data_IF_596135043813
#
_entry.id   IF_596135043813
#
_cell.length_a   1.000
_cell.length_b   1.000
_cell.length_c   1.000
_cell.angle_alpha   90.00
_cell.angle_beta   90.00
_cell.angle_gamma   90.00
#
_symmetry.space_group_name_H-M   'P 1'
#
loop_
_entity.id
_entity.type
_entity.pdbx_description
1 polymer ?
#
# COMPACT_ATOMS: atom_id res chain seq x y z
N UNK A 1 -23.26 -15.91 15.98
CA UNK A 1 -22.12 -15.25 15.20
C UNK A 1 -22.11 -14.78 13.67
N UNK A 2 -23.83 -13.72 14.03
CA UNK A 2 -23.76 -13.01 12.95
C UNK A 2 -23.58 -11.69 13.04
N UNK A 3 -22.45 -11.11 13.47
CA UNK A 3 -22.31 -9.44 13.52
C UNK A 3 -21.80 -9.37 12.40
N UNK A 4 -21.44 -9.59 10.84
CA UNK A 4 -20.66 -9.18 10.05
C UNK A 4 -21.15 -9.10 8.97
N UNK A 5 -22.03 -8.45 8.61
CA UNK A 5 -23.00 -7.99 7.25
C UNK A 5 -21.96 -8.46 6.25
N UNK A 6 -22.39 -8.94 5.07
CA UNK A 6 -22.22 -9.12 3.67
C UNK A 6 -20.71 -8.60 3.36
N UNK A 7 -19.27 -7.69 4.19
CA UNK A 7 -18.39 -7.45 4.27
C UNK A 7 -16.99 -8.55 4.43
N UNK A 8 -17.93 -9.82 5.10
CA UNK A 8 -17.14 -10.68 5.30
C UNK A 8 -17.49 -12.00 4.66
N UNK A 9 -18.45 -11.67 3.22
CA UNK A 9 -18.67 -12.85 2.32
C UNK A 9 -18.53 -11.89 1.17
N UNK A 10 -18.22 -10.48 0.74
CA UNK A 10 -18.29 -10.45 -0.63
C UNK A 10 -17.50 -8.98 -0.17
N UNK A 11 -16.14 -8.90 -0.28
CA UNK A 11 -15.28 -7.24 -0.51
C UNK A 11 -15.81 -6.72 -1.97
N UNK A 12 -16.25 -5.89 -1.48
CA UNK A 12 -17.13 -5.10 -2.70
C UNK A 12 -16.30 -5.28 -4.00
N UNK A 13 -15.90 -4.80 -5.25
CA UNK A 13 -15.14 -4.41 -6.18
C UNK A 13 -14.73 -2.53 -6.08
N UNK A 14 -15.39 -2.22 -6.04
CA UNK A 14 -14.99 -0.83 -5.89
C UNK A 14 -14.46 -0.41 -4.67
N UNK A 15 -14.34 -1.37 -3.26
CA UNK A 15 -14.07 -0.91 -2.41
C UNK A 15 -12.09 -1.47 -2.42
N UNK A 16 -12.33 -2.37 -3.15
CA UNK A 16 -10.80 -3.03 -3.55
C UNK A 16 -10.01 -2.46 -4.80
N UNK A 17 -11.15 -1.66 -5.36
CA UNK A 17 -10.24 -0.84 -6.46
C UNK A 17 -9.86 0.87 -6.01
N UNK A 18 -10.51 0.90 -4.87
CA UNK A 18 -10.09 2.37 -4.27
C UNK A 18 -9.19 2.26 -3.31
N UNK A 19 -8.97 0.78 -2.77
CA UNK A 19 -8.11 0.61 -1.86
C UNK A 19 -6.40 0.41 -2.69
N UNK A 20 -6.69 -0.63 -3.46
CA UNK A 20 -5.66 -0.53 -4.43
C UNK A 20 -5.00 0.55 -5.31
N UNK A 21 -6.06 1.94 -5.62
CA UNK A 21 -5.59 3.06 -6.38
C UNK A 21 -4.91 3.67 -5.32
N UNK A 22 -5.59 4.04 -4.47
CA UNK A 22 -4.83 4.96 -3.09
C UNK A 22 -3.24 4.96 -2.75
N UNK A 23 -3.31 3.05 -2.91
CA UNK A 23 -1.84 2.87 -2.42
C UNK A 23 -0.79 3.10 -3.61
N UNK A 24 -1.40 2.81 -4.73
CA UNK A 24 -0.50 3.10 -5.73
C UNK A 24 0.23 4.07 -6.81
N UNK A 25 -0.70 4.99 -6.38
CA UNK A 25 -0.81 6.66 -5.88
C UNK A 25 -0.04 6.82 -5.19
N UNK A 26 -0.06 6.43 -4.07
CA UNK A 26 1.37 6.58 -2.44
C UNK A 26 2.39 5.95 -2.89
N UNK A 27 2.46 4.88 -3.76
CA UNK A 27 3.80 4.26 -4.29
C UNK A 27 4.53 5.38 -4.84
N UNK A 28 3.82 5.34 -6.51
CA UNK A 28 4.14 6.25 -7.44
C UNK A 28 4.31 7.52 -7.14
N UNK A 29 3.91 8.10 -5.85
CA UNK A 29 3.91 9.47 -5.35
C UNK A 29 5.44 9.54 -4.67
N UNK A 30 5.62 8.50 -3.83
CA UNK A 30 7.42 8.51 -3.03
C UNK A 30 8.32 8.20 -4.28
N UNK A 31 8.46 7.66 -5.70
CA UNK A 31 8.69 7.62 -6.40
C UNK A 31 9.74 9.12 -6.96
N UNK A 32 8.21 10.19 -7.02
CA UNK A 32 8.41 11.16 -7.95
C UNK A 32 8.56 12.46 -6.69
N UNK A 33 8.63 12.24 -5.59
CA UNK A 33 8.83 12.93 -4.18
C UNK A 33 10.37 12.83 -3.80
N UNK A 34 10.81 11.64 -4.46
CA UNK A 34 12.50 11.26 -3.87
C UNK A 34 13.55 12.07 -4.30
N UNK A 35 13.70 12.93 -3.17
CA UNK A 35 14.69 14.00 -3.49
C UNK A 35 16.08 13.40 -3.64
N UNK A 36 16.62 12.38 -3.42
CA UNK A 36 17.64 11.34 -2.67
C UNK A 36 17.94 10.48 -4.41
N UNK A 37 16.87 9.96 -5.26
CA UNK A 37 17.29 9.24 -5.94
C UNK A 37 15.90 9.45 -7.36
N UNK A 38 16.31 10.03 -8.42
CA UNK A 38 15.66 10.56 -9.60
C UNK A 38 15.32 9.11 -10.31
N UNK A 39 13.93 8.48 -10.04
CA UNK A 39 13.49 6.81 -10.89
C UNK A 39 12.75 7.36 -12.15
N UNK A 40 12.83 6.57 -13.22
CA UNK A 40 12.47 6.76 -14.43
C UNK A 40 10.68 6.10 -14.35
N UNK A 41 10.13 6.23 -15.21
CA UNK A 41 8.59 5.46 -15.07
C UNK A 41 8.97 4.47 -14.95
N UNK A 42 10.01 3.58 -15.15
CA UNK A 42 9.77 2.26 -14.73
C UNK A 42 9.99 2.37 -13.20
N UNK A 43 10.60 2.89 -12.43
CA UNK A 43 10.32 2.74 -11.06
C UNK A 43 9.44 2.95 -10.61
N UNK A 44 8.74 4.09 -11.07
CA UNK A 44 7.35 4.90 -11.01
C UNK A 44 6.23 3.65 -10.66
N UNK A 45 6.31 3.33 -12.03
CA UNK A 45 5.45 2.57 -12.09
C UNK A 45 5.08 0.99 -11.41
N UNK A 46 6.55 0.61 -11.01
CA UNK A 46 7.01 -0.36 -10.17
C UNK A 46 6.61 -0.20 -8.67
N UNK A 47 6.87 1.24 -8.02
CA UNK A 47 6.70 1.63 -6.36
C UNK A 47 5.03 1.90 -6.33
N UNK A 48 4.39 2.00 -7.61
CA UNK A 48 3.04 1.90 -7.78
C UNK A 48 2.16 0.70 -7.90
N UNK A 49 2.83 -0.70 -8.24
CA UNK A 49 2.59 -1.80 -8.68
C UNK A 49 2.68 -2.15 -7.43
N UNK A 50 3.94 -2.06 -6.68
CA UNK A 50 4.40 -3.08 -5.31
C UNK A 50 3.14 -2.41 -4.13
N UNK A 51 3.13 -1.25 -4.10
CA UNK A 51 2.39 -0.60 -3.09
C UNK A 51 0.64 -1.07 -3.27
N UNK A 52 0.34 -1.07 -4.41
CA UNK A 52 -1.30 -1.19 -4.50
C UNK A 52 -1.71 -2.75 -4.64
N UNK A 53 -0.68 -4.18 -5.58
CA UNK A 53 -0.99 -4.54 -5.56
C UNK A 53 0.01 -5.71 -4.42
N UNK A 54 1.42 -5.32 -3.75
CA UNK A 54 1.97 -6.34 -3.38
C UNK A 54 1.48 -6.76 -1.62
N UNK A 55 0.41 -6.33 -0.76
CA UNK A 55 0.00 -6.38 0.17
C UNK A 55 -1.09 -7.80 -0.15
N UNK A 56 -1.91 -7.41 -1.21
CA UNK A 56 -3.15 -8.48 -1.87
C UNK A 56 -2.07 -9.61 -2.32
N UNK A 57 -0.89 -9.57 -2.70
CA UNK A 57 -0.07 -10.79 -3.30
C UNK A 57 0.08 -11.41 -1.93
N UNK A 58 0.57 -10.48 -1.38
CA UNK A 58 1.68 -11.24 0.20
C UNK A 58 -0.20 -12.11 0.96
N UNK A 59 -0.99 -11.50 0.76
CA UNK A 59 -1.90 -12.01 1.23
C UNK A 59 -2.62 -13.26 0.69
N UNK A 60 -2.49 -13.34 -0.28
CA UNK A 60 -3.18 -14.58 -1.09
C UNK A 60 -2.15 -15.06 -1.17
N UNK A 61 -0.81 -15.09 -1.21
CA UNK A 61 0.02 -16.41 -1.15
C UNK A 61 0.14 -16.97 0.76
N UNK A 62 -0.16 -16.50 1.65
CA UNK A 62 -0.50 -16.73 2.93
C UNK A 62 -1.35 -17.16 3.06
N UNK A 63 -2.26 -17.04 2.69
CA UNK A 63 -3.88 -18.11 2.22
C UNK A 63 -3.81 -19.28 1.68
N UNK A 64 -3.04 -19.22 0.42
CA UNK A 64 -2.71 -20.39 -0.48
C UNK A 64 -3.65 -19.92 -1.61
N UNK A 65 -4.37 -18.68 -1.95
CA UNK A 65 -5.41 -18.26 -2.98
C UNK A 65 -4.64 -18.35 -4.17
N UNK A 66 -4.03 -18.85 -4.63
CA UNK A 66 -3.48 -18.97 -6.38
C UNK A 66 -4.48 -19.81 -7.44
N UNK A 67 -4.63 -18.88 -8.31
CA UNK A 67 -3.84 -17.67 -8.83
C UNK A 67 -3.93 -16.54 -7.86
N UNK A 68 -3.29 -15.30 -7.76
CA UNK A 68 -3.37 -14.28 -6.95
C UNK A 68 -4.74 -13.48 -7.31
N UNK A 69 -5.92 -12.84 -6.43
CA UNK A 69 -7.04 -12.05 -6.67
C UNK A 69 -6.92 -11.05 -7.88
N UNK A 70 -5.55 -10.51 -7.89
CA UNK A 70 -5.11 -9.29 -8.98
C UNK A 70 -4.73 -9.53 -10.35
N UNK A 71 -4.82 -10.93 -10.52
CA UNK A 71 -4.50 -11.67 -11.88
C UNK A 71 -5.74 -12.34 -12.31
N UNK A 72 -6.97 -12.17 -11.41
CA UNK A 72 -8.01 -13.20 -11.93
C UNK A 72 -9.00 -12.10 -12.46
N UNK A 73 -8.69 -10.79 -12.29
CA UNK A 73 -9.25 -9.63 -12.64
C UNK A 73 -8.24 -9.00 -13.30
N UNK A 74 -9.22 -8.05 -14.58
CA UNK A 74 -8.30 -7.07 -15.51
C UNK A 74 -8.36 -5.78 -14.18
N UNK A 75 -9.53 -5.63 -13.55
CA UNK A 75 -9.79 -3.86 -12.73
C UNK A 75 -9.08 -3.22 -12.30
N UNK A 76 -8.18 -4.56 -11.35
CA UNK A 76 -7.37 -4.47 -10.36
C UNK A 76 -5.95 -3.66 -10.81
N UNK A 77 -5.28 -4.22 -11.75
CA UNK A 77 -4.15 -3.89 -12.84
C UNK A 77 -4.72 -2.67 -13.33
N UNK A 78 -5.75 -2.07 -14.33
CA UNK A 78 -6.17 -1.52 -14.70
C UNK A 78 -6.27 -0.09 -13.77
N UNK A 79 -6.97 -0.31 -12.61
CA UNK A 79 -7.05 0.58 -11.86
C UNK A 79 -4.93 1.17 -11.17
N UNK A 80 -4.64 0.07 -11.28
CA UNK A 80 -3.43 0.71 -10.86
C UNK A 80 -2.32 1.24 -11.77
N UNK A 81 -2.44 0.89 -12.86
CA UNK A 81 -2.55 1.06 -13.96
C UNK A 81 -2.66 2.96 -14.47
N UNK A 82 -4.00 3.18 -14.12
CA UNK A 82 -4.92 4.07 -14.17
C UNK A 82 -4.22 5.33 -13.10
N UNK A 83 -4.17 4.89 -11.67
CA UNK A 83 -3.29 5.48 -10.54
C UNK A 83 -1.83 5.90 -10.78
N UNK A 84 -0.98 5.16 -11.67
CA UNK A 84 0.23 5.49 -12.13
C UNK A 84 0.33 6.90 -13.44
N UNK A 85 -0.60 6.63 -14.76
CA UNK A 85 -1.02 7.70 -15.34
C UNK A 85 -1.67 9.03 -14.53
N UNK A 86 -2.12 8.71 -13.13
CA UNK A 86 -2.44 10.40 -12.90
C UNK A 86 -1.45 10.79 -12.12
N UNK A 87 -0.21 9.75 -11.30
CA UNK A 87 0.50 10.72 -11.22
C UNK A 87 1.89 11.32 -11.82
N UNK A 88 1.67 10.55 -13.09
CA UNK A 88 2.52 11.13 -14.24
C UNK A 88 2.35 12.53 -14.82
N UNK A 89 0.93 12.84 -14.59
CA UNK A 89 0.30 13.70 -15.22
C UNK A 89 0.11 14.85 -13.93
N UNK A 90 -0.05 14.72 -12.69
CA UNK A 90 -0.73 15.11 -11.68
C UNK A 90 0.32 15.28 -10.36
N UNK A 91 1.25 14.50 -10.56
CA UNK A 91 2.23 14.40 -8.92
C UNK A 91 2.80 15.33 -8.26
N UNK A 92 2.84 16.62 -9.24
CA UNK A 92 2.84 17.87 -8.35
C UNK A 92 1.87 18.54 -7.50
N UNK A 93 0.21 18.19 -7.92
CA UNK A 93 -0.45 18.77 -7.57
C UNK A 93 -0.83 18.06 -6.65
N UNK A 94 -0.26 16.50 -6.90
CA UNK A 94 -1.40 15.12 -5.57
C UNK A 94 -0.20 16.19 -4.56
N UNK A 95 1.88 16.16 -4.81
CA UNK A 95 2.28 16.27 -3.72
C UNK A 95 1.78 17.45 -2.34
N UNK A 96 1.14 18.34 -3.39
CA UNK A 96 0.62 19.85 -2.56
C UNK A 96 -0.62 19.53 -1.51
N UNK A 97 -1.17 18.50 -1.92
CA UNK A 97 -2.05 18.08 -1.19
C UNK A 97 -2.37 16.76 -0.16
N UNK A 98 -0.14 16.84 0.11
CA UNK A 98 -0.02 15.59 1.32
C UNK A 98 -0.88 15.34 2.21
N UNK A 99 -1.42 15.87 2.76
CA UNK A 99 -2.38 15.58 4.12
C UNK A 99 -3.10 14.39 4.10
N UNK A 100 -4.35 15.09 2.65
CA UNK A 100 -5.44 14.12 2.37
C UNK A 100 -4.79 12.80 1.31
N UNK A 101 -3.82 12.64 0.95
CA UNK A 101 -2.98 11.38 0.60
C UNK A 101 -2.43 10.90 1.54
N UNK A 102 -2.02 11.00 2.66
CA UNK A 102 -1.48 10.33 3.59
C UNK A 102 -2.84 10.27 4.41
N UNK A 103 -3.82 10.71 4.74
CA UNK A 103 -5.22 10.36 5.57
C UNK A 103 -5.78 9.17 4.80
N UNK A 104 -6.23 9.23 3.16
CA UNK A 104 -6.49 8.15 2.68
C UNK A 104 -5.60 6.74 2.04
N UNK A 105 -4.21 7.39 2.91
CA UNK A 105 -3.27 6.04 2.75
C UNK A 105 -3.71 5.11 3.88
N UNK A 106 -4.13 5.98 5.16
CA UNK A 106 -4.29 5.73 6.81
C UNK A 106 -5.40 4.55 6.37
N UNK A 107 -6.80 5.19 6.03
CA UNK A 107 -7.84 4.97 5.12
C UNK A 107 -7.67 3.16 4.70
N UNK A 108 -6.89 3.69 3.37
CA UNK A 108 -6.50 2.30 2.60
C UNK A 108 -5.99 1.25 3.10
N UNK A 109 -4.46 1.45 4.31
CA UNK A 109 -4.07 0.37 5.29
C UNK A 109 -4.69 -0.47 6.39
N UNK A 110 -6.22 0.14 6.79
CA UNK A 110 -6.96 -0.32 7.46
C UNK A 110 -8.15 -1.42 6.80
N UNK A 111 -8.33 -0.64 5.75
CA UNK A 111 -9.15 -2.08 4.75
C UNK A 111 -8.24 -3.11 4.14
N UNK A 112 -7.19 -2.63 3.49
CA UNK A 112 -5.73 -3.79 3.64
C UNK A 112 -6.50 -4.95 4.96
N UNK A 113 -5.86 -4.33 5.92
CA UNK A 113 -5.94 -5.49 7.12
C UNK A 113 -7.30 -6.04 7.40
N UNK A 114 -8.29 -5.53 7.40
CA UNK A 114 -9.78 -6.07 7.65
C UNK A 114 -9.67 -7.14 6.08
N UNK A 115 -9.71 -6.73 5.18
CA UNK A 115 -9.45 -7.38 3.74
C UNK A 115 -9.04 -8.74 3.97
N UNK A 116 -7.56 -8.51 5.04
CA UNK A 116 -6.75 -9.38 4.84
C UNK A 116 -7.33 -10.72 6.21
N UNK A 117 -7.55 -10.17 7.40
CA UNK A 117 -8.55 -10.94 8.12
C UNK A 117 -9.74 -11.72 7.64
N UNK A 118 -10.78 -10.73 7.45
CA UNK A 118 -11.55 -11.88 6.49
C UNK A 118 -11.12 -12.82 5.20
N UNK A 119 -10.09 -12.82 4.57
CA UNK A 119 -10.00 -13.69 3.76
C UNK A 119 -9.08 -14.84 4.66
N UNK A 120 -8.74 -14.39 5.64
CA UNK A 120 -7.80 -15.99 6.26
C UNK A 120 -9.04 -16.72 7.38
N UNK A 121 -10.25 -15.79 7.80
CA UNK A 121 -11.14 -16.36 8.38
C UNK A 121 -11.87 -17.25 7.25
N UNK A 122 -12.21 -16.24 6.18
CA UNK A 122 -12.50 -17.59 5.15
C UNK A 122 -12.24 -18.90 4.82
N UNK A 123 -10.64 -18.71 4.99
CA UNK A 123 -9.64 -19.86 4.58
C UNK A 123 -9.49 -20.87 6.29
N UNK A 124 -10.83 -20.63 6.67
CA UNK A 124 -10.88 -21.48 8.34
C UNK A 124 -9.56 -21.29 8.82
N UNK A 125 -8.60 -20.49 8.79
CA UNK A 125 -7.67 -20.15 9.84
C UNK A 125 -8.07 -19.71 11.35
N UNK A 126 -6.98 -20.48 11.98
CA UNK A 126 -7.96 -19.19 13.44
C UNK A 126 -7.59 -18.22 13.90
N UNK A 127 -8.11 -17.39 14.07
CA UNK A 127 -8.77 -15.69 14.50
C UNK A 127 -7.13 -15.48 14.70
N UNK A 128 -5.78 -15.67 15.09
CA UNK A 128 -4.54 -14.88 15.47
C UNK A 128 -4.26 -14.54 14.19
N UNK A 129 -4.19 -16.09 13.48
CA UNK A 129 -3.74 -16.31 12.40
C UNK A 129 -4.16 -15.27 11.04
N UNK A 130 -5.69 -15.48 11.20
CA UNK A 130 -6.07 -14.32 10.23
C UNK A 130 -5.54 -13.04 10.42
N UNK A 131 -5.73 -12.82 11.84
CA UNK A 131 -5.50 -11.26 12.14
C UNK A 131 -3.64 -10.96 11.62
N UNK A 132 -2.86 -11.79 11.93
CA UNK A 132 -1.50 -11.80 11.32
C UNK A 132 -1.59 -11.48 9.96
N UNK A 133 -2.05 -12.39 8.88
CA UNK A 133 -2.20 -12.49 7.78
C UNK A 133 -2.72 -10.84 7.42
N UNK A 134 -3.95 -10.27 7.71
CA UNK A 134 -4.51 -8.66 6.91
C UNK A 134 -3.04 -7.62 7.86
N UNK A 135 -2.54 -8.12 9.19
CA UNK A 135 -1.59 -6.93 8.71
C UNK A 135 -0.64 -7.21 8.29
N UNK A 136 0.00 -8.14 8.13
CA UNK A 136 1.03 -8.12 7.31
C UNK A 136 0.72 -7.66 5.64
N UNK A 137 -0.66 -8.16 4.92
CA UNK A 137 -1.02 -7.59 3.95
C UNK A 137 -0.71 -6.11 4.10
N UNK A 138 -1.46 -5.82 5.33
CA UNK A 138 -1.55 -3.84 5.30
C UNK A 138 -0.60 -3.50 4.88
N UNK A 139 0.66 -3.69 6.04
CA UNK A 139 2.09 -3.40 5.46
C UNK A 139 2.94 -3.75 4.76
N UNK A 140 2.45 -5.20 3.86
CA UNK A 140 3.42 -5.58 2.96
C UNK A 140 3.77 -5.02 1.62
N UNK A 141 2.90 -3.88 1.39
CA UNK A 141 3.23 -3.12 0.08
C UNK A 141 4.51 -1.33 0.18
N UNK A 142 4.06 -1.35 1.76
CA UNK A 142 5.19 -0.43 2.10
C UNK A 142 6.22 -0.99 2.35
N UNK A 143 6.37 -1.83 3.02
CA UNK A 143 7.68 -3.08 3.11
C UNK A 143 8.52 -2.68 1.66
N UNK A 144 7.64 -3.53 1.08
CA UNK A 144 8.21 -3.78 -0.38
C UNK A 144 9.05 -2.45 -0.99
N UNK A 145 8.15 -1.68 -1.19
CA UNK A 145 8.53 0.05 -1.29
C UNK A 145 9.50 0.55 -0.85
N UNK A 146 9.90 0.50 0.60
CA UNK A 146 11.08 0.55 1.72
C UNK A 146 12.02 0.01 1.56
N UNK A 147 12.53 -1.34 1.22
CA UNK A 147 13.24 -2.36 0.89
C UNK A 147 13.91 -1.99 0.02
N UNK A 148 12.90 -1.48 -1.55
CA UNK A 148 13.53 -1.22 -2.79
C UNK A 148 14.25 0.21 -3.09
N UNK A 149 13.96 1.12 -2.07
CA UNK A 149 14.10 2.49 -2.04
C UNK A 149 15.32 2.20 -0.87
N UNK A 150 16.11 1.09 -0.27
CA UNK A 150 17.02 1.03 0.55
C UNK A 150 16.60 1.74 1.97
N UNK A 151 15.49 2.15 2.26
CA UNK A 151 14.92 2.64 3.26
C UNK A 151 14.18 1.67 4.67
N UNK A 152 14.62 2.36 5.79
CA UNK A 152 14.00 1.56 6.88
C UNK A 152 12.39 1.40 6.71
N UNK A 153 11.75 0.63 6.66
CA UNK A 153 10.29 0.52 6.62
C UNK A 153 10.05 1.59 7.68
N UNK A 154 8.67 2.78 7.55
CA UNK A 154 8.01 3.69 8.86
C UNK A 154 7.30 2.85 9.25
N UNK A 155 7.01 1.35 9.50
CA UNK A 155 6.20 0.71 10.70
C UNK A 155 7.59 0.15 11.80
N UNK A 156 8.64 0.10 11.64
CA UNK A 156 9.67 -0.13 12.47
C UNK A 156 10.01 1.27 13.04
N UNK A 157 9.53 2.61 12.03
CA UNK A 157 10.05 3.67 13.07
C UNK A 157 9.50 4.12 14.07
N UNK A 158 9.76 4.85 15.27
CA UNK A 158 9.28 6.15 16.25
C UNK A 158 8.59 6.67 15.70
N UNK A 159 7.66 7.66 15.90
CA UNK A 159 7.17 8.84 15.79
C UNK A 159 8.16 10.29 16.52
N UNK A 160 8.85 9.63 17.48
CA UNK A 160 9.98 10.79 17.88
C UNK A 160 11.33 10.72 16.89
N UNK A 161 10.99 9.64 16.07
CA UNK A 161 12.69 9.79 14.94
C UNK A 161 12.53 10.08 13.53
N UNK A 162 11.37 10.85 13.57
CA UNK A 162 11.27 10.92 12.09
C UNK A 162 12.05 12.59 11.80
N UNK A 163 13.12 12.23 10.68
CA UNK A 163 14.23 13.45 10.75
C UNK A 163 13.15 15.04 10.45
N UNK A 164 12.74 15.98 11.19
CA UNK A 164 12.79 17.56 10.56
C UNK A 164 13.22 17.71 9.43
N UNK A 165 13.06 17.75 8.03
CA UNK A 165 13.77 18.02 7.21
C UNK A 165 14.33 19.49 7.40
N UNK A 166 14.38 20.47 8.71
CA UNK A 166 15.76 21.21 8.77
C UNK A 166 16.63 21.02 9.89
N UNK A 167 16.72 19.53 9.81
CA UNK A 167 18.15 19.10 11.08
C UNK A 167 18.72 18.48 10.06
N UNK A 168 19.06 18.08 8.60
CA UNK A 168 19.70 17.83 8.16
C UNK A 168 20.88 18.60 7.79
N UNK A 169 20.63 20.22 7.92
CA UNK A 169 21.38 20.80 7.56
C UNK A 169 22.45 21.36 8.82
N UNK A 170 22.35 20.93 9.65
CA UNK A 170 23.29 21.45 11.52
C UNK A 170 24.45 20.38 10.93
N UNK A 171 24.48 19.02 10.67
CA UNK A 171 25.32 17.86 10.81
C UNK A 171 26.40 18.03 9.32
N UNK A 172 26.16 18.53 7.76
CA UNK A 172 27.08 18.57 7.50
C UNK A 172 28.22 19.80 7.93
N UNK A 173 27.84 20.51 8.85
CA UNK A 173 28.88 21.66 9.22
C UNK A 173 29.84 21.27 10.24
N UNK A 174 29.96 19.85 10.53
CA UNK A 174 30.43 19.42 11.55
C UNK A 174 31.92 18.98 10.72
#
# INVERSE_FOLDING_TARGET
>A
MNFLPDLATSTPLWLAMTTVGVNAIVGALRASIDDERHWDIVGLSTFGVLMGLGGGFIRDLLVGNLPVESLRTPWLLATVLGAIVIVLLLGQQLARISFLVRLLNALALGLFAISGVAYGLRADMPVISAIFVGVVSAVGGGVLVSVMKDEVPAILLTSASVPHKGSRKIQDLR
#
